data_IF_286198199032
#
_entry.id   IF_286198199032
#
_cell.length_a   1.000
_cell.length_b   1.000
_cell.length_c   1.000
_cell.angle_alpha   90.00
_cell.angle_beta   90.00
_cell.angle_gamma   90.00
#
_symmetry.space_group_name_H-M   'P 1'
#
loop_
_entity.id
_entity.type
_entity.pdbx_description
1 polymer ?
#
# COMPACT_ATOMS: atom_id res chain seq x y z
N UNK A 1 5.92 -0.31 -28.36
CA UNK A 1 5.51 0.37 -26.74
C UNK A 1 6.42 -0.72 -25.68
N UNK A 2 7.50 0.51 -25.36
CA UNK A 2 8.54 -0.18 -24.22
C UNK A 2 8.40 -0.11 -23.05
N UNK A 3 7.66 -0.92 -22.52
CA UNK A 3 7.75 -0.71 -20.80
C UNK A 3 9.28 -0.59 -20.46
N UNK A 4 9.72 0.10 -19.79
CA UNK A 4 10.94 0.29 -19.06
C UNK A 4 10.57 -0.48 -17.69
N UNK A 5 11.34 -1.46 -17.40
CA UNK A 5 11.31 -2.02 -16.16
C UNK A 5 11.91 -1.18 -15.51
N UNK A 6 11.86 -0.11 -14.78
CA UNK A 6 12.65 0.27 -13.88
C UNK A 6 13.49 -0.46 -12.93
N UNK A 7 14.21 -0.98 -12.50
CA UNK A 7 15.10 -1.43 -11.56
C UNK A 7 14.52 -1.06 -10.08
N UNK A 8 14.49 -2.09 -9.36
CA UNK A 8 14.13 -1.86 -7.85
C UNK A 8 14.82 -0.49 -6.69
N UNK A 9 16.18 -0.34 -7.26
CA UNK A 9 16.89 0.94 -6.92
C UNK A 9 16.91 2.11 -7.78
N UNK A 10 16.51 2.20 -8.57
CA UNK A 10 16.03 3.50 -9.56
C UNK A 10 14.97 3.72 -8.65
N UNK A 11 13.54 2.75 -8.22
CA UNK A 11 12.32 3.53 -7.74
C UNK A 11 12.72 4.11 -6.85
N UNK A 12 13.32 3.80 -5.82
CA UNK A 12 14.14 3.77 -4.24
C UNK A 12 14.70 5.07 -4.62
N UNK A 13 15.15 5.37 -5.52
CA UNK A 13 16.14 6.50 -5.22
C UNK A 13 14.99 7.73 -5.87
N UNK A 14 14.05 6.82 -6.62
CA UNK A 14 13.06 8.18 -7.39
C UNK A 14 12.03 8.98 -6.11
N UNK A 15 12.16 7.88 -5.10
CA UNK A 15 11.17 8.21 -3.63
C UNK A 15 11.59 8.87 -2.97
N UNK A 16 13.13 8.75 -2.95
CA UNK A 16 13.95 9.62 -1.73
C UNK A 16 13.90 10.88 -2.55
N UNK A 17 14.03 11.16 -3.49
CA UNK A 17 13.89 12.22 -4.46
C UNK A 17 12.69 13.02 -4.38
N UNK A 18 11.48 12.16 -4.43
CA UNK A 18 10.03 12.57 -4.01
C UNK A 18 10.03 13.08 -2.80
N UNK A 19 10.12 12.78 -1.87
CA UNK A 19 10.13 12.61 -0.37
C UNK A 19 11.17 14.10 0.04
N UNK A 20 12.00 14.11 -0.29
CA UNK A 20 12.84 15.56 -0.56
C UNK A 20 12.34 16.85 -1.04
N UNK A 21 11.62 16.37 -1.99
CA UNK A 21 10.82 17.56 -2.49
C UNK A 21 9.69 17.96 -2.13
N UNK A 22 8.88 16.89 -1.51
CA UNK A 22 7.94 17.55 -0.89
C UNK A 22 8.32 17.87 0.54
N UNK A 23 9.23 17.45 1.42
CA UNK A 23 9.55 18.54 2.48
C UNK A 23 10.24 19.72 2.38
N UNK A 24 10.62 19.94 1.35
CA UNK A 24 11.47 21.36 0.94
C UNK A 24 10.12 22.10 0.49
N UNK A 25 9.24 21.47 -0.02
CA UNK A 25 8.18 22.28 -0.74
C UNK A 25 7.25 22.94 0.66
N UNK A 26 7.31 22.12 1.68
CA UNK A 26 6.22 22.03 3.05
C UNK A 26 7.43 23.31 4.03
N UNK A 27 8.71 22.89 4.08
CA UNK A 27 9.33 24.02 4.35
C UNK A 27 9.62 26.03 3.40
N UNK A 28 9.07 25.55 2.38
CA UNK A 28 8.56 26.52 2.07
C UNK A 28 7.31 27.57 1.96
N UNK A 29 6.72 26.34 2.31
CA UNK A 29 5.36 27.13 2.83
C UNK A 29 5.40 27.41 4.50
N UNK A 30 5.71 26.97 5.03
CA UNK A 30 6.01 27.35 6.65
C UNK A 30 7.05 28.59 6.56
N UNK A 31 8.47 28.89 5.65
CA UNK A 31 8.98 29.76 5.58
C UNK A 31 8.03 31.38 5.08
N UNK A 32 7.32 31.00 3.76
CA UNK A 32 6.46 31.83 3.66
C UNK A 32 5.30 32.24 4.58
N UNK A 33 4.85 31.68 5.25
CA UNK A 33 3.42 31.79 6.50
C UNK A 33 4.33 32.61 7.57
N UNK A 34 5.84 32.52 7.29
CA UNK A 34 6.38 33.23 9.30
C UNK A 34 6.50 34.59 8.11
N UNK A 35 7.06 35.06 7.29
CA UNK A 35 7.24 35.63 6.12
C UNK A 35 6.09 37.26 6.29
N UNK A 36 5.02 36.38 5.59
CA UNK A 36 3.41 37.06 5.96
C UNK A 36 3.16 37.53 7.39
N UNK A 37 3.81 36.85 7.95
CA UNK A 37 3.53 37.39 9.49
C UNK A 37 4.28 39.00 10.08
N UNK A 38 5.79 38.92 9.47
CA UNK A 38 6.39 40.08 9.51
C UNK A 38 6.72 40.46 8.41
N UNK A 39 5.68 40.91 7.71
CA UNK A 39 5.88 41.17 6.60
C UNK A 39 6.57 42.95 6.50
N UNK A 40 7.56 43.03 5.75
CA UNK A 40 7.93 44.41 5.44
C UNK A 40 8.02 44.89 3.60
N UNK A 41 8.10 46.33 3.48
CA UNK A 41 8.21 46.90 1.93
C UNK A 41 9.71 46.07 1.49
N UNK A 42 10.67 46.25 2.30
CA UNK A 42 11.94 45.53 1.76
C UNK A 42 11.79 44.29 1.61
N UNK A 43 11.00 43.03 2.09
CA UNK A 43 10.84 41.78 2.33
C UNK A 43 10.05 41.63 0.70
N UNK A 44 9.25 42.59 0.48
CA UNK A 44 8.34 41.84 -0.76
C UNK A 44 9.40 41.33 -1.66
N UNK A 45 10.42 41.56 -2.24
CA UNK A 45 11.25 41.04 -3.39
C UNK A 45 11.61 39.67 -2.91
N UNK A 46 11.86 39.29 -1.78
CA UNK A 46 12.40 37.90 -1.18
C UNK A 46 11.57 37.24 -1.03
N UNK A 47 9.84 37.67 -0.61
CA UNK A 47 8.79 37.17 -0.70
C UNK A 47 8.41 36.23 -2.45
N UNK A 48 8.46 37.51 -2.73
CA UNK A 48 8.21 36.64 -4.62
C UNK A 48 8.92 35.63 -5.16
N UNK A 49 10.26 36.29 -4.70
CA UNK A 49 11.58 34.60 -4.89
C UNK A 49 10.79 33.22 -4.33
N UNK A 50 10.24 33.07 -2.97
CA UNK A 50 9.84 31.86 -2.36
C UNK A 50 8.76 31.72 -2.93
N UNK A 51 7.44 32.17 -3.20
CA UNK A 51 6.83 32.15 -3.92
C UNK A 51 6.80 31.36 -5.23
N UNK A 52 7.87 31.66 -6.71
CA UNK A 52 7.87 31.21 -7.43
C UNK A 52 9.09 29.75 -7.01
N UNK A 53 9.61 29.84 -5.94
CA UNK A 53 10.36 28.95 -5.74
C UNK A 53 9.20 28.02 -5.08
N UNK A 54 8.17 27.99 -4.53
CA UNK A 54 6.77 27.19 -4.28
C UNK A 54 5.97 26.75 -5.50
N UNK A 55 6.47 27.24 -6.77
CA UNK A 55 5.89 26.96 -8.06
C UNK A 55 6.72 26.29 -8.58
N UNK A 56 8.23 26.04 -8.38
CA UNK A 56 9.58 25.45 -9.09
C UNK A 56 9.27 23.71 -8.62
N UNK A 57 9.16 23.95 -6.77
CA UNK A 57 9.38 22.73 -6.55
C UNK A 57 7.94 22.37 -6.36
N UNK A 58 6.73 22.43 -6.64
CA UNK A 58 5.33 21.82 -7.01
C UNK A 58 5.27 21.09 -8.28
N UNK A 59 6.30 21.68 -9.35
CA UNK A 59 6.59 21.29 -10.54
C UNK A 59 6.96 20.52 -10.63
N UNK A 60 8.24 20.40 -9.82
CA UNK A 60 9.41 19.53 -9.62
C UNK A 60 9.17 18.00 -9.44
N UNK A 61 8.01 18.36 -7.62
CA UNK A 61 7.45 17.19 -7.05
C UNK A 61 6.51 16.41 -8.32
N UNK A 62 5.57 17.21 -8.60
CA UNK A 62 4.72 16.90 -9.91
C UNK A 62 5.56 15.69 -10.93
N UNK A 63 6.80 16.41 -11.23
CA UNK A 63 7.17 15.49 -12.43
C UNK A 63 8.02 14.08 -12.25
N UNK A 64 8.26 13.98 -11.10
CA UNK A 64 8.99 12.86 -10.18
C UNK A 64 8.05 12.32 -9.79
N UNK A 65 6.73 12.67 -9.37
CA UNK A 65 5.53 11.69 -8.96
C UNK A 65 5.01 10.90 -10.38
N UNK A 66 4.59 11.80 -11.64
CA UNK A 66 4.51 11.17 -12.83
C UNK A 66 5.27 9.73 -12.97
N UNK A 67 6.88 9.69 -12.60
CA UNK A 67 7.52 8.12 -13.24
C UNK A 67 7.19 7.39 -11.75
N UNK A 68 6.76 7.82 -10.97
CA UNK A 68 6.46 6.80 -9.98
C UNK A 68 4.94 6.02 -10.20
N UNK A 69 5.26 5.17 -10.39
CA UNK A 69 4.19 4.12 -10.69
C UNK A 69 3.65 2.93 -9.57
N UNK A 70 3.21 3.55 -8.72
CA UNK A 70 2.81 2.56 -7.33
C UNK A 70 1.36 2.63 -7.11
N UNK A 71 0.62 1.48 -7.41
CA UNK A 71 -0.84 1.57 -7.21
C UNK A 71 -1.06 1.47 -5.71
N UNK A 72 -2.05 2.63 -4.88
CA UNK A 72 -2.29 3.02 -3.67
C UNK A 72 -4.01 2.50 -3.89
N UNK A 73 -3.96 1.26 -2.54
CA UNK A 73 -5.26 0.58 -2.40
C UNK A 73 -6.37 2.30 -2.10
N UNK A 74 -7.67 2.63 -2.44
CA UNK A 74 -8.27 3.88 -1.89
C UNK A 74 -8.57 3.71 -0.43
N UNK A 75 -8.66 2.33 -0.23
CA UNK A 75 -8.79 2.26 1.55
C UNK A 75 -7.59 2.81 2.03
N UNK A 76 -6.41 3.33 1.81
CA UNK A 76 -5.66 3.73 2.46
C UNK A 76 -5.56 5.57 2.33
N UNK A 77 -5.94 5.83 1.03
CA UNK A 77 -6.77 7.39 0.86
C UNK A 77 -7.73 7.55 2.10
N UNK A 78 -8.31 6.52 2.25
CA UNK A 78 -9.85 7.20 3.40
C UNK A 78 -8.64 6.90 4.68
N UNK A 79 -8.16 6.40 4.80
CA UNK A 79 -7.14 5.89 6.76
C UNK A 79 -6.56 7.52 6.86
N UNK A 80 -5.63 8.04 5.54
CA UNK A 80 -4.83 8.87 5.63
C UNK A 80 -6.12 10.39 5.70
N UNK A 81 -7.16 10.60 5.05
CA UNK A 81 -8.05 11.50 4.96
C UNK A 81 -8.70 11.71 6.60
N UNK A 82 -8.82 10.50 7.16
CA UNK A 82 -9.40 10.21 8.32
C UNK A 82 -8.34 10.56 9.69
N UNK A 83 -7.30 10.98 9.49
CA UNK A 83 -5.80 11.56 10.14
C UNK A 83 -5.29 9.86 10.57
N UNK A 84 -5.57 8.71 10.13
CA UNK A 84 -5.17 7.34 10.77
C UNK A 84 -3.86 6.89 9.81
N UNK A 85 -3.02 6.32 10.52
CA UNK A 85 -1.89 5.72 9.89
C UNK A 85 -2.24 4.76 8.64
N UNK A 86 -1.35 4.38 7.72
CA UNK A 86 -1.33 3.66 6.67
C UNK A 86 -0.60 2.39 7.59
N UNK A 87 0.02 2.04 8.48
CA UNK A 87 0.45 1.77 9.04
C UNK A 87 -0.67 0.70 9.81
N UNK A 88 -1.43 0.88 10.30
CA UNK A 88 -2.65 0.54 10.91
C UNK A 88 -3.34 0.12 9.75
N UNK A 89 -3.81 0.51 8.65
CA UNK A 89 -4.45 -0.19 7.61
C UNK A 89 -3.55 -1.70 7.20
N UNK A 90 -2.40 -1.76 7.01
CA UNK A 90 -1.72 -2.68 6.92
C UNK A 90 -1.59 -3.77 8.00
N UNK A 91 -1.16 -3.46 8.77
CA UNK A 91 -1.62 -4.25 10.25
C UNK A 91 -3.30 -5.18 10.17
N UNK A 92 -4.31 -4.40 10.05
CA UNK A 92 -5.70 -5.06 9.56
C UNK A 92 -5.90 -5.70 8.54
N UNK A 93 -5.06 -5.52 7.56
CA UNK A 93 -5.45 -6.53 6.34
C UNK A 93 -4.57 -7.40 6.67
N UNK A 94 -2.94 -7.59 6.86
CA UNK A 94 -2.21 -8.69 7.07
C UNK A 94 -2.94 -9.54 8.59
N UNK A 95 -3.70 -8.96 9.45
CA UNK A 95 -4.09 -9.76 10.59
C UNK A 95 -5.72 -10.38 9.96
N UNK A 96 -5.95 -9.98 9.17
CA UNK A 96 -7.23 -10.33 8.35
C UNK A 96 -6.75 -11.40 7.23
N UNK A 97 -5.27 -10.93 6.39
CA UNK A 97 -5.07 -12.43 6.15
C UNK A 97 -4.68 -13.58 6.68
N UNK A 98 -4.31 -13.32 8.03
CA UNK A 98 -3.77 -14.59 8.70
C UNK A 98 -5.31 -15.01 9.17
N UNK A 99 -6.18 -14.35 9.74
CA UNK A 99 -7.62 -15.04 9.66
C UNK A 99 -8.43 -16.07 9.08
N UNK A 100 -7.75 -15.41 7.71
CA UNK A 100 -8.72 -16.17 6.35
C UNK A 100 -7.98 -17.44 6.18
N UNK A 101 -6.63 -17.16 6.53
CA UNK A 101 -5.97 -18.96 6.28
C UNK A 101 -6.04 -19.95 7.18
N UNK A 102 -6.04 -19.53 8.08
CA UNK A 102 -6.50 -20.04 9.66
C UNK A 102 -8.25 -21.24 9.38
N UNK A 103 -9.14 -19.92 8.91
CA UNK A 103 -10.26 -20.57 9.28
C UNK A 103 -10.62 -21.31 7.76
N UNK A 104 -9.55 -21.21 6.26
CA UNK A 104 -9.30 -22.16 5.45
C UNK A 104 -8.56 -23.13 5.84
N UNK A 105 -7.67 -23.56 6.40
CA UNK A 105 -7.18 -24.69 6.82
C UNK A 105 -8.02 -25.72 7.83
N UNK A 106 -8.68 -24.82 8.59
CA UNK A 106 -9.70 -25.44 9.86
C UNK A 106 -11.20 -26.27 8.89
N UNK A 107 -11.22 -25.60 7.34
CA UNK A 107 -12.38 -26.43 6.71
C UNK A 107 -11.53 -27.53 6.17
N UNK A 108 -10.33 -27.07 5.93
CA UNK A 108 -9.58 -28.29 4.84
C UNK A 108 -9.50 -29.14 6.06
N UNK A 109 -8.81 -28.87 7.60
CA UNK A 109 -8.67 -30.55 7.97
C UNK A 109 -10.13 -31.11 8.64
N UNK A 110 -11.24 -30.12 8.80
CA UNK A 110 -12.64 -30.85 8.53
C UNK A 110 -13.19 -31.83 7.65
N UNK A 111 -12.66 -31.43 6.33
CA UNK A 111 -12.79 -32.42 5.39
C UNK A 111 -12.17 -33.50 4.98
N UNK A 112 -11.15 -33.39 5.30
CA UNK A 112 -9.80 -34.66 5.51
C UNK A 112 -10.42 -35.09 6.72
N UNK A 113 -11.02 -35.15 7.91
CA UNK A 113 -11.64 -36.07 8.74
C UNK A 113 -12.75 -36.83 8.21
N UNK A 114 -13.66 -35.59 7.36
CA UNK A 114 -15.31 -35.86 6.88
C UNK A 114 -14.14 -37.32 6.11
N UNK A 115 -13.67 -36.78 5.54
CA UNK A 115 -13.04 -38.10 3.51
C UNK A 115 -12.24 -39.46 4.44
N UNK A 116 -11.73 -39.55 5.37
CA UNK A 116 -11.36 -40.52 6.23
C UNK A 116 -12.51 -41.21 6.81
N UNK A 117 -13.40 -40.55 7.40
CA UNK A 117 -14.75 -41.22 7.99
C UNK A 117 -15.11 -41.78 6.95
N UNK A 118 -15.45 -41.30 5.82
CA UNK A 118 -16.14 -42.04 4.72
C UNK A 118 -15.81 -43.29 4.25
N UNK A 119 -14.41 -43.04 3.93
CA UNK A 119 -13.48 -44.06 3.40
C UNK A 119 -13.52 -45.07 4.43
N UNK A 120 -13.66 -44.74 6.15
CA UNK A 120 -13.56 -45.99 6.94
C UNK A 120 -14.59 -46.88 6.92
N UNK A 121 -16.05 -45.75 6.89
CA UNK A 121 -17.54 -46.70 7.13
C UNK A 121 -17.67 -47.48 5.25
N UNK A 122 -16.81 -46.92 4.69
CA UNK A 122 -17.05 -47.92 3.08
C UNK A 122 -15.87 -49.18 3.39
N UNK A 123 -14.67 -48.96 3.72
CA UNK A 123 -14.25 -50.01 4.28
C UNK A 123 -14.62 -51.00 5.26
N UNK A 124 -15.26 -50.52 5.75
CA UNK A 124 -16.51 -51.47 7.26
C UNK A 124 -17.61 -52.12 6.70
N UNK A 125 -17.99 -52.06 5.39
CA UNK A 125 -19.10 -52.49 4.47
C UNK A 125 -18.28 -53.53 3.49
N UNK A 126 -18.18 -55.01 3.93
CA UNK A 126 -17.55 -56.32 3.50
C UNK A 126 -18.39 -56.02 1.84
N UNK A 127 -19.51 -55.89 1.97
CA UNK A 127 -20.46 -56.08 0.59
C UNK A 127 -20.23 -54.41 -0.12
N UNK A 128 -19.84 -53.74 0.03
CA UNK A 128 -19.95 -52.78 -0.90
C UNK A 128 -18.11 -52.57 -1.27
N UNK A 129 -17.15 -53.18 -0.15
CA UNK A 129 -15.97 -53.31 -0.65
C UNK A 129 -15.74 -54.49 -1.99
N UNK A 130 -16.30 -55.60 -1.89
CA UNK A 130 -16.24 -56.49 -2.89
C UNK A 130 -16.74 -56.12 -4.37
N UNK A 131 -18.38 -54.96 -4.31
CA UNK A 131 -18.78 -54.44 -5.46
C UNK A 131 -17.52 -53.01 -6.25
N UNK A 132 -16.52 -52.74 -5.50
CA UNK A 132 -15.64 -52.12 -5.96
C UNK A 132 -14.64 -52.45 -6.72
N UNK A 133 -14.08 -53.88 -5.97
CA UNK A 133 -13.18 -54.12 -6.61
C UNK A 133 -13.26 -55.60 -8.28
N UNK A 134 -14.73 -55.28 -8.19
CA UNK A 134 -15.13 -55.96 -9.67
C UNK A 134 -15.83 -55.24 -10.66
N UNK A 135 -15.25 -53.91 -10.61
CA UNK A 135 -15.48 -52.59 -11.24
C UNK A 135 -14.03 -52.27 -11.83
#
# INVERSE_FOLDING_TARGET
MNQHTYTDEQKKISLEQLERGILDTVNTLSELNIMIENFTSDSEATWFFKLNKLVENYNAVKNVGRAYDVPIPPQVIDHIDNGTSPSQFMSTVQQSAIERCDVMNGRNDVFQVLLDSIKQEIGNNEEFAEELKTL
#
